data_IF_513374776288
#
_entry.id   IF_513374776288
#
_cell.length_a   1.000
_cell.length_b   1.000
_cell.length_c   1.000
_cell.angle_alpha   90.00
_cell.angle_beta   90.00
_cell.angle_gamma   90.00
#
_symmetry.space_group_name_H-M   'P 1'
#
loop_
_entity.id
_entity.type
_entity.pdbx_description
1 polymer ?
#
# COMPACT_ATOMS: atom_id res chain seq x y z
N UNK A 1 -0.36 13.00 -23.67
CA UNK A 1 -0.55 11.74 -24.25
C UNK A 1 -1.59 11.33 -22.77
N UNK A 2 -0.98 10.68 -21.57
CA UNK A 2 -1.56 10.15 -20.50
C UNK A 2 -2.91 10.30 -20.16
N UNK A 3 -4.04 11.53 -20.61
CA UNK A 3 -5.07 12.31 -20.51
C UNK A 3 -5.76 12.07 -20.91
N UNK A 4 -5.45 11.18 -22.25
CA UNK A 4 -6.53 11.24 -23.40
C UNK A 4 -7.15 9.34 -22.90
N UNK A 5 -8.25 9.12 -23.55
CA UNK A 5 -8.94 8.22 -23.75
C UNK A 5 -9.28 7.80 -25.11
N UNK A 6 -9.46 6.84 -24.97
CA UNK A 6 -9.71 6.15 -26.33
C UNK A 6 -9.30 6.29 -27.79
N UNK A 7 -7.38 6.65 -26.85
CA UNK A 7 -6.35 6.76 -27.76
C UNK A 7 -5.89 6.18 -28.95
N UNK A 8 -6.09 7.00 -30.37
CA UNK A 8 -5.66 6.40 -32.02
C UNK A 8 -4.78 7.07 -32.45
N UNK A 9 -4.05 6.58 -33.25
CA UNK A 9 -2.49 7.49 -34.14
C UNK A 9 -3.60 8.53 -35.21
N UNK A 10 -2.70 9.44 -35.37
CA UNK A 10 -3.27 10.73 -36.14
C UNK A 10 -1.44 10.59 -36.83
N UNK A 11 -2.41 11.28 -38.26
CA UNK A 11 -1.28 11.41 -39.46
C UNK A 11 -1.46 12.98 -39.46
N UNK A 12 -2.75 13.52 -38.96
CA UNK A 12 -3.00 14.90 -39.48
C UNK A 12 -1.83 16.03 -38.90
N UNK A 13 -2.13 17.42 -39.61
CA UNK A 13 -1.18 18.16 -38.57
C UNK A 13 -1.73 19.35 -38.45
N UNK A 14 -1.65 20.07 -37.93
CA UNK A 14 -1.99 21.41 -37.11
C UNK A 14 -1.08 22.43 -36.89
N UNK A 15 -1.43 23.40 -37.78
CA UNK A 15 -0.57 24.70 -37.55
C UNK A 15 -0.96 25.87 -37.27
N UNK A 16 -0.17 26.73 -36.63
CA UNK A 16 -0.42 27.84 -35.84
C UNK A 16 -0.30 29.10 -36.60
N UNK A 17 -0.45 30.06 -35.90
CA UNK A 17 0.27 31.69 -36.40
C UNK A 17 0.80 31.67 -37.51
N UNK A 18 2.02 30.95 -36.52
CA UNK A 18 3.58 30.96 -38.03
C UNK A 18 3.33 30.37 -38.98
N UNK A 19 2.14 29.96 -39.33
CA UNK A 19 1.74 28.86 -41.07
C UNK A 19 2.62 27.33 -40.88
N UNK A 20 3.30 27.10 -40.00
CA UNK A 20 4.28 26.09 -39.91
C UNK A 20 3.81 24.96 -39.19
N UNK A 21 3.28 23.42 -40.01
CA UNK A 21 2.79 22.64 -39.76
C UNK A 21 3.48 21.50 -38.53
N UNK A 22 2.51 21.53 -37.09
CA UNK A 22 3.28 20.91 -36.59
C UNK A 22 2.11 19.49 -36.60
N UNK A 23 3.46 18.48 -36.38
CA UNK A 23 2.52 17.29 -36.45
C UNK A 23 1.97 16.89 -35.08
N UNK A 24 0.39 16.07 -35.33
CA UNK A 24 -0.18 15.29 -34.47
C UNK A 24 0.32 13.84 -34.14
N UNK A 25 0.70 13.49 -32.77
CA UNK A 25 1.11 12.34 -32.48
C UNK A 25 0.01 11.29 -32.19
N UNK A 26 -0.97 11.95 -31.67
CA UNK A 26 -2.49 11.29 -31.47
C UNK A 26 -3.52 12.12 -31.40
N UNK A 27 -4.72 11.50 -31.40
CA UNK A 27 -6.13 11.81 -31.48
C UNK A 27 -6.82 10.54 -30.44
N UNK A 28 -7.67 11.43 -28.86
CA UNK A 28 -8.43 10.61 -28.30
C UNK A 28 -9.71 11.41 -27.90
N UNK A 29 -10.49 10.98 -26.80
CA UNK A 29 -11.06 11.88 -26.13
C UNK A 29 -10.46 12.46 -24.96
N UNK A 30 -10.68 12.96 -24.45
CA UNK A 30 -10.20 14.33 -22.84
C UNK A 30 -11.47 14.29 -21.84
N UNK A 31 -11.92 13.64 -20.98
CA UNK A 31 -12.47 13.49 -20.05
C UNK A 31 -12.09 14.81 -19.40
N UNK A 32 -13.60 15.69 -18.26
CA UNK A 32 -12.81 16.93 -17.99
C UNK A 32 -14.25 16.59 -16.98
N UNK A 33 -13.56 17.41 -15.60
CA UNK A 33 -14.95 17.59 -14.35
C UNK A 33 -14.45 19.19 -14.45
N UNK A 34 -15.95 19.77 -14.62
CA UNK A 34 -16.18 21.23 -15.02
C UNK A 34 -16.63 21.54 -13.42
N UNK A 35 -16.99 22.54 -12.77
CA UNK A 35 -18.01 23.43 -12.24
C UNK A 35 -19.01 24.48 -13.20
N UNK A 36 -20.42 24.20 -13.11
CA UNK A 36 -21.43 24.84 -13.77
C UNK A 36 -21.34 26.35 -12.83
N UNK A 37 -22.22 27.03 -13.19
CA UNK A 37 -22.61 28.15 -12.70
C UNK A 37 -22.98 28.38 -11.14
N UNK A 38 -23.68 27.00 -10.55
CA UNK A 38 -23.97 26.64 -9.62
C UNK A 38 -23.07 26.25 -8.66
N UNK A 39 -21.72 25.84 -8.88
CA UNK A 39 -21.23 25.39 -8.30
C UNK A 39 -20.53 24.16 -8.20
N UNK A 40 -21.28 23.22 -9.13
CA UNK A 40 -21.28 21.62 -8.45
C UNK A 40 -20.68 21.02 -9.61
N UNK A 41 -20.12 19.92 -9.53
CA UNK A 41 -18.89 19.61 -10.82
C UNK A 41 -19.87 18.63 -11.91
N UNK A 42 -19.86 18.97 -13.36
CA UNK A 42 -20.64 18.51 -14.44
C UNK A 42 -19.40 17.81 -14.96
N UNK A 43 -19.28 16.34 -15.18
CA UNK A 43 -18.64 15.54 -15.80
C UNK A 43 -18.43 16.25 -17.88
N UNK A 44 -18.21 16.38 -18.72
CA UNK A 44 -17.72 16.89 -19.78
C UNK A 44 -16.88 16.19 -20.56
N UNK A 45 -16.83 15.65 -21.84
CA UNK A 45 -15.58 14.89 -22.53
C UNK A 45 -15.45 15.90 -23.66
N UNK A 46 -14.42 16.14 -24.10
CA UNK A 46 -14.09 16.35 -25.40
C UNK A 46 -14.00 15.38 -26.04
N UNK A 47 -14.12 15.18 -27.44
CA UNK A 47 -14.29 14.00 -28.35
C UNK A 47 -13.14 14.68 -29.46
N UNK A 48 -12.34 13.62 -29.89
CA UNK A 48 -11.21 14.13 -30.83
C UNK A 48 -10.25 15.25 -30.95
N UNK A 49 -9.90 14.88 -29.38
CA UNK A 49 -8.92 16.03 -29.27
C UNK A 49 -7.17 15.79 -29.34
N UNK A 50 -6.81 16.51 -30.18
CA UNK A 50 -5.27 16.03 -30.98
C UNK A 50 -4.45 16.81 -30.13
N UNK A 51 -3.39 15.75 -29.97
CA UNK A 51 -1.97 16.01 -29.14
C UNK A 51 -1.13 16.20 -30.26
N UNK A 52 -0.76 17.37 -29.99
CA UNK A 52 0.45 18.40 -30.68
C UNK A 52 1.94 18.13 -29.30
N UNK A 53 2.54 17.59 -29.48
CA UNK A 53 3.53 17.62 -28.35
C UNK A 53 4.52 19.24 -28.21
N UNK A 54 4.47 19.56 -29.53
CA UNK A 54 5.31 20.67 -29.73
C UNK A 54 4.53 22.07 -29.48
N UNK A 55 3.21 22.14 -29.09
CA UNK A 55 2.55 22.93 -28.62
C UNK A 55 2.14 23.36 -27.13
N UNK A 56 2.61 24.13 -26.42
CA UNK A 56 3.02 24.29 -24.82
C UNK A 56 1.72 24.80 -24.73
N UNK A 57 0.52 25.05 -25.11
CA UNK A 57 -0.94 25.58 -25.05
C UNK A 57 -1.83 24.83 -25.47
N UNK A 58 -2.95 24.41 -24.56
CA UNK A 58 -4.14 24.08 -24.81
C UNK A 58 -5.19 24.56 -25.78
N UNK A 59 -5.09 24.84 -26.82
CA UNK A 59 -6.36 25.48 -27.92
C UNK A 59 -7.83 24.66 -27.60
N UNK A 60 -8.88 24.84 -27.32
CA UNK A 60 -10.28 24.55 -27.89
C UNK A 60 -10.58 25.33 -28.91
N UNK A 61 -11.06 24.89 -30.10
CA UNK A 61 -11.64 25.15 -31.64
C UNK A 61 -13.37 25.25 -31.06
N UNK A 62 -13.37 26.23 -31.12
CA UNK A 62 -15.19 26.64 -30.86
C UNK A 62 -15.82 26.38 -31.55
N UNK A 63 -15.56 26.67 -33.49
CA UNK A 63 -15.96 25.30 -33.88
C UNK A 63 -16.16 24.42 -34.32
N UNK A 64 -15.22 23.72 -33.81
CA UNK A 64 -15.18 22.03 -33.85
C UNK A 64 -16.37 22.01 -32.33
N UNK A 65 -15.92 22.71 -31.07
CA UNK A 65 -16.99 22.30 -30.19
C UNK A 65 -18.30 22.19 -30.37
N UNK A 66 -19.00 23.07 -31.42
CA UNK A 66 -19.86 23.58 -32.14
C UNK A 66 -20.80 22.55 -32.86
N UNK A 67 -19.91 22.26 -33.71
CA UNK A 67 -20.06 20.85 -35.24
C UNK A 67 -20.41 19.84 -34.23
N UNK A 68 -19.66 19.89 -32.74
CA UNK A 68 -19.38 18.01 -32.66
C UNK A 68 -20.26 18.08 -31.22
N UNK A 69 -20.86 18.61 -30.71
CA UNK A 69 -21.52 18.57 -29.41
C UNK A 69 -22.63 19.31 -29.50
N UNK A 70 -22.89 20.23 -30.24
CA UNK A 70 -23.97 21.74 -30.11
C UNK A 70 -23.79 22.65 -29.31
N UNK A 71 -22.47 22.81 -28.44
CA UNK A 71 -22.22 23.72 -27.98
C UNK A 71 -21.84 25.19 -27.79
N UNK A 72 -23.01 25.72 -27.30
CA UNK A 72 -22.57 27.67 -27.91
C UNK A 72 -21.61 28.17 -26.58
N UNK A 73 -20.34 28.91 -27.83
CA UNK A 73 -19.53 29.80 -26.63
C UNK A 73 -19.87 31.12 -26.68
N UNK A 74 -20.26 31.69 -25.58
CA UNK A 74 -20.81 32.82 -25.09
C UNK A 74 -19.19 33.89 -24.25
N UNK A 75 -18.91 34.29 -25.08
CA UNK A 75 -17.60 35.39 -24.91
C UNK A 75 -18.00 36.79 -24.01
N UNK A 76 -18.93 37.09 -24.09
CA UNK A 76 -19.23 38.46 -23.82
C UNK A 76 -19.77 38.79 -22.45
N UNK A 77 -21.11 39.00 -22.14
CA UNK A 77 -21.55 38.80 -20.56
C UNK A 77 -21.17 38.10 -20.04
N UNK A 78 -22.11 36.30 -20.44
CA UNK A 78 -22.13 35.17 -19.71
C UNK A 78 -20.44 34.85 -19.70
N UNK A 79 -20.03 34.84 -20.61
CA UNK A 79 -18.42 33.94 -20.43
C UNK A 79 -18.78 32.93 -19.97
N UNK A 80 -19.18 31.91 -20.48
CA UNK A 80 -19.27 30.76 -20.44
C UNK A 80 -19.84 29.64 -21.57
N UNK A 81 -19.50 28.48 -21.83
CA UNK A 81 -20.17 27.65 -22.98
C UNK A 81 -21.30 27.08 -22.34
N UNK A 82 -22.54 27.36 -23.29
CA UNK A 82 -23.57 26.50 -23.26
C UNK A 82 -23.91 25.33 -23.69
N UNK A 83 -24.15 24.01 -23.14
CA UNK A 83 -23.90 22.63 -23.08
C UNK A 83 -25.59 22.93 -23.65
N UNK A 84 -25.65 21.57 -24.81
CA UNK A 84 -27.16 21.39 -25.05
C UNK A 84 -27.98 20.87 -24.13
N UNK A 85 -29.67 21.23 -24.26
CA UNK A 85 -30.90 21.13 -23.11
C UNK A 85 -30.94 19.61 -22.61
N UNK A 86 -30.47 19.16 -21.15
CA UNK A 86 -30.45 17.98 -20.80
C UNK A 86 -32.31 17.56 -21.23
N UNK A 87 -32.38 15.83 -20.86
CA UNK A 87 -33.54 15.46 -20.96
C UNK A 87 -34.91 16.52 -20.50
N UNK A 88 -34.55 17.23 -19.69
CA UNK A 88 -35.37 18.02 -18.34
C UNK A 88 -35.33 19.44 -19.18
N UNK A 89 -35.02 19.43 -20.79
CA UNK A 89 -35.25 20.79 -21.08
C UNK A 89 -33.94 21.93 -20.73
N UNK A 90 -33.01 21.46 -19.62
CA UNK A 90 -32.11 22.73 -18.84
C UNK A 90 -30.78 22.85 -19.67
N UNK A 91 -30.66 23.72 -19.66
CA UNK A 91 -29.30 24.32 -20.47
C UNK A 91 -28.13 24.41 -19.34
N UNK A 92 -27.35 23.97 -19.90
CA UNK A 92 -25.82 23.70 -18.49
C UNK A 92 -25.12 24.99 -18.55
N UNK A 93 -24.36 25.95 -17.97
CA UNK A 93 -23.32 26.79 -18.23
C UNK A 93 -22.51 26.48 -17.59
N UNK A 94 -21.18 26.54 -18.19
CA UNK A 94 -20.00 25.93 -17.81
C UNK A 94 -19.23 27.45 -17.56
N UNK A 95 -18.80 27.92 -16.99
CA UNK A 95 -18.13 29.51 -16.78
C UNK A 95 -16.64 29.31 -17.35
N UNK A 96 -16.21 30.37 -17.94
CA UNK A 96 -14.66 30.41 -17.94
C UNK A 96 -14.53 32.20 -17.81
N UNK A 97 -13.11 32.47 -17.21
CA UNK A 97 -12.97 33.90 -16.84
C UNK A 97 -11.77 33.94 -18.27
N UNK A 98 -11.78 35.79 -18.01
CA UNK A 98 -11.14 36.59 -19.24
C UNK A 98 -9.50 37.33 -17.80
N UNK A 99 -8.53 36.48 -18.60
CA UNK A 99 -7.34 37.04 -18.20
C UNK A 99 -6.04 37.74 -19.14
N UNK A 100 -5.77 38.65 -18.96
CA UNK A 100 -4.73 39.20 -19.47
C UNK A 100 -4.98 39.09 -21.49
N UNK A 101 -6.19 39.65 -21.66
CA UNK A 101 -6.99 39.11 -23.20
C UNK A 101 -7.30 37.95 -23.53
N UNK A 102 -7.14 37.22 -22.61
CA UNK A 102 -7.52 35.47 -23.26
C UNK A 102 -8.62 34.61 -22.23
N UNK A 103 -9.11 34.06 -22.84
CA UNK A 103 -10.35 33.28 -21.86
C UNK A 103 -9.77 32.28 -21.43
N UNK A 104 -9.50 31.78 -20.34
CA UNK A 104 -8.87 30.86 -19.58
C UNK A 104 -10.21 29.77 -18.43
N UNK A 105 -10.46 28.45 -19.36
CA UNK A 105 -11.31 27.67 -19.01
C UNK A 105 -10.73 26.56 -17.81
N UNK A 106 -11.03 26.97 -16.42
CA UNK A 106 -10.31 25.76 -16.12
C UNK A 106 -11.25 24.52 -15.17
N UNK A 107 -10.55 23.78 -15.94
CA UNK A 107 -10.94 22.50 -15.79
C UNK A 107 -10.42 21.62 -15.25
N UNK A 108 -10.78 20.65 -14.23
CA UNK A 108 -10.18 19.47 -13.34
C UNK A 108 -9.96 18.12 -14.52
N UNK A 109 -8.88 17.89 -14.57
CA UNK A 109 -8.46 16.27 -15.42
C UNK A 109 -8.93 15.20 -14.78
N UNK A 110 -9.90 14.18 -15.11
CA UNK A 110 -10.61 13.19 -14.55
C UNK A 110 -9.23 12.23 -15.31
N UNK A 111 -8.36 11.56 -14.14
CA UNK A 111 -7.96 10.36 -14.46
C UNK A 111 -8.72 9.02 -14.24
N UNK A 112 -9.26 8.44 -15.75
CA UNK A 112 -10.23 7.38 -16.07
C UNK A 112 -10.01 6.25 -14.72
N UNK A 113 -8.60 6.21 -13.70
CA UNK A 113 -8.40 5.15 -12.57
C UNK A 113 -7.94 6.05 -11.85
N UNK A 114 -8.72 7.12 -11.59
CA UNK A 114 -9.38 7.80 -10.22
C UNK A 114 -10.67 7.37 -10.00
N UNK A 115 -11.06 6.18 -9.42
CA UNK A 115 -12.34 6.33 -8.51
C UNK A 115 -12.48 7.17 -7.87
N UNK A 116 -13.36 7.98 -8.05
CA UNK A 116 -14.13 9.02 -7.00
C UNK A 116 -13.18 9.86 -6.02
N UNK A 117 -13.22 11.17 -6.34
CA UNK A 117 -12.29 12.06 -5.45
C UNK A 117 -13.61 12.10 -4.00
N UNK A 118 -13.54 11.09 -3.22
CA UNK A 118 -14.12 10.73 -1.86
C UNK A 118 -12.84 11.98 -1.44
N UNK A 119 -13.36 12.89 -0.32
CA UNK A 119 -12.84 13.98 0.03
C UNK A 119 -11.30 13.41 0.77
N UNK A 120 -10.31 14.07 0.54
CA UNK A 120 -8.67 13.76 1.50
C UNK A 120 -9.39 13.88 2.70
N UNK A 121 -9.37 13.03 3.16
CA UNK A 121 -9.95 12.13 4.86
C UNK A 121 -8.72 12.42 5.71
N UNK A 122 -8.43 13.92 6.31
CA UNK A 122 -7.22 13.36 7.08
C UNK A 122 -7.46 12.70 8.41
N UNK A 123 -7.45 11.58 8.91
CA UNK A 123 -8.05 10.28 10.17
C UNK A 123 -6.34 10.30 10.93
N UNK A 124 -6.59 10.19 12.38
CA UNK A 124 -5.79 9.52 13.03
C UNK A 124 -5.57 7.99 12.26
N UNK A 125 -4.25 7.82 12.98
CA UNK A 125 -4.19 6.08 12.41
C UNK A 125 -4.68 5.04 13.37
N UNK A 126 -5.39 5.18 14.29
CA UNK A 126 -6.21 4.93 15.12
C UNK A 126 -7.79 4.51 15.02
N UNK A 127 -8.38 5.63 14.40
CA UNK A 127 -9.83 6.20 14.02
C UNK A 127 -10.65 4.79 12.93
N UNK A 128 -11.69 4.51 13.41
CA UNK A 128 -11.76 3.79 12.94
C UNK A 128 -13.78 4.26 12.85
N UNK A 129 -14.24 5.25 12.91
CA UNK A 129 -15.64 6.15 12.95
C UNK A 129 -15.67 6.22 11.82
N UNK A 130 -15.12 6.79 10.73
CA UNK A 130 -15.29 7.40 9.41
C UNK A 130 -15.23 5.75 8.63
N UNK A 131 -15.07 4.90 8.49
CA UNK A 131 -14.55 3.46 8.01
C UNK A 131 -16.52 3.48 8.59
N UNK A 132 -16.57 2.97 10.00
CA UNK A 132 -17.73 2.86 10.50
C UNK A 132 -18.94 3.11 9.56
N UNK A 133 -19.25 4.25 9.20
CA UNK A 133 -20.63 4.83 8.65
C UNK A 133 -20.42 4.43 6.71
N UNK A 134 -18.92 4.18 6.41
CA UNK A 134 -18.75 3.53 4.91
C UNK A 134 -20.29 2.51 5.24
N UNK A 135 -20.41 2.73 3.46
CA UNK A 135 -21.31 1.39 2.88
C UNK A 135 -20.12 0.53 2.70
N UNK A 136 -20.79 -0.75 3.23
CA UNK A 136 -20.13 -1.63 3.30
C UNK A 136 -19.01 -2.19 1.94
N UNK A 137 -19.04 -2.04 0.85
CA UNK A 137 -18.50 -2.52 -0.72
C UNK A 137 -17.43 -0.83 -0.39
N UNK A 138 -17.45 0.27 0.52
CA UNK A 138 -16.82 1.37 0.37
C UNK A 138 -15.92 0.89 1.86
N UNK A 139 -16.39 0.34 2.38
CA UNK A 139 -15.51 -0.32 3.31
C UNK A 139 -14.46 -1.26 3.39
N UNK A 140 -15.13 -1.97 2.73
CA UNK A 140 -14.28 -3.49 2.04
C UNK A 140 -13.48 -3.24 0.87
N UNK A 141 -13.30 -2.02 -0.07
CA UNK A 141 -12.44 -1.54 -0.62
C UNK A 141 -11.50 -0.72 0.29
N UNK A 142 -11.70 -0.01 0.73
CA UNK A 142 -10.92 0.79 1.99
C UNK A 142 -9.67 -0.36 2.60
N UNK A 143 -10.49 -1.28 3.20
CA UNK A 143 -9.83 -2.31 4.14
C UNK A 143 -9.07 -3.03 3.34
N UNK A 144 -10.00 -3.30 2.08
CA UNK A 144 -8.57 -4.23 1.32
C UNK A 144 -7.22 -3.10 0.78
N UNK A 145 -7.53 -1.73 0.57
CA UNK A 145 -6.05 -1.32 0.27
C UNK A 145 -5.64 -1.05 0.92
N UNK A 146 -6.05 -1.65 2.59
CA UNK A 146 -5.02 -1.53 3.80
C UNK A 146 -3.76 -2.59 3.85
N UNK A 147 -4.41 -3.91 3.34
CA UNK A 147 -4.53 -4.80 3.79
C UNK A 147 -4.10 -5.62 2.57
N UNK A 148 -4.35 -5.80 1.73
CA UNK A 148 -4.46 -6.26 0.35
C UNK A 148 -5.06 -7.48 0.50
N UNK A 149 -5.56 -7.65 1.27
CA UNK A 149 -6.29 -9.12 2.00
C UNK A 149 -7.53 -9.57 0.68
N UNK A 150 -7.38 -10.88 0.36
CA UNK A 150 -8.29 -11.55 -0.49
C UNK A 150 -9.92 -11.68 -0.15
N UNK A 151 -10.87 -11.42 -0.84
CA UNK A 151 -12.23 -11.15 -0.88
C UNK A 151 -12.84 -12.31 0.48
N UNK A 152 -12.78 -13.29 0.44
CA UNK A 152 -13.18 -14.39 1.27
C UNK A 152 -12.29 -14.30 3.08
N UNK A 153 -11.14 -13.64 3.42
CA UNK A 153 -10.54 -13.19 4.37
C UNK A 153 -11.20 -11.50 4.59
N UNK A 154 -11.49 -11.05 3.95
CA UNK A 154 -11.88 -9.56 4.57
C UNK A 154 -13.05 -9.72 4.92
N UNK A 155 -13.97 -10.71 4.35
CA UNK A 155 -15.27 -10.74 5.04
C UNK A 155 -15.02 -10.95 6.59
N UNK A 156 -13.87 -11.94 6.80
CA UNK A 156 -13.85 -12.23 8.14
C UNK A 156 -13.39 -11.61 8.97
N UNK A 157 -12.79 -10.73 8.74
CA UNK A 157 -12.16 -9.63 9.63
C UNK A 157 -12.61 -9.34 10.53
N UNK A 158 -14.08 -9.37 10.67
CA UNK A 158 -15.03 -8.41 12.19
C UNK A 158 -14.77 -9.81 13.07
N UNK A 159 -14.46 -10.95 12.46
CA UNK A 159 -14.40 -12.93 13.50
C UNK A 159 -12.93 -12.43 13.94
N UNK A 160 -12.17 -12.09 13.25
CA UNK A 160 -10.64 -12.48 13.37
C UNK A 160 -9.89 -10.69 14.56
N UNK A 161 -10.65 -9.95 14.24
CA UNK A 161 -10.03 -8.71 14.93
C UNK A 161 -10.80 -8.25 15.85
N UNK A 162 -10.42 -7.47 16.44
CA UNK A 162 -11.55 -6.65 17.78
C UNK A 162 -12.02 -5.32 17.54
N UNK A 163 -11.54 -4.78 16.10
CA UNK A 163 -11.81 -3.62 15.78
C UNK A 163 -12.15 -3.34 13.96
N UNK A 164 -12.21 -4.52 13.43
CA UNK A 164 -12.98 -4.10 11.77
C UNK A 164 -14.37 -3.73 11.91
N UNK A 165 -14.46 -3.17 10.85
CA UNK A 165 -16.24 -3.05 10.40
C UNK A 165 -17.32 -4.85 10.27
N UNK A 166 -18.09 -4.44 11.06
CA UNK A 166 -18.87 -5.48 10.78
C UNK A 166 -19.71 -5.71 9.79
N UNK A 167 -20.29 -4.87 9.00
CA UNK A 167 -20.67 -4.27 7.34
C UNK A 167 -19.51 -5.35 6.71
N UNK A 168 -18.27 -5.47 6.67
CA UNK A 168 -17.20 -6.28 5.98
C UNK A 168 -18.22 -7.18 5.52
N UNK A 169 -18.66 -8.45 6.12
CA UNK A 169 -19.66 -9.71 6.30
C UNK A 169 -20.50 -9.52 4.77
N UNK A 170 -20.80 -8.59 4.61
CA UNK A 170 -22.19 -8.58 3.93
C UNK A 170 -21.43 -7.63 2.26
N UNK A 171 -20.21 -7.40 1.97
CA UNK A 171 -19.51 -6.41 1.05
C UNK A 171 -19.14 -7.61 0.15
N UNK A 172 -18.97 -6.94 -1.28
CA UNK A 172 -18.51 -7.66 -2.60
C UNK A 172 -17.06 -8.01 -2.71
N UNK A 173 -16.58 -8.58 -3.10
CA UNK A 173 -15.57 -8.67 -3.40
C UNK A 173 -14.44 -7.52 -4.20
N UNK A 174 -13.85 -6.64 -3.63
CA UNK A 174 -13.32 -5.81 -4.08
C UNK A 174 -12.37 -6.39 -5.36
N UNK A 175 -12.08 -5.70 -6.43
CA UNK A 175 -11.36 -6.02 -7.67
C UNK A 175 -10.08 -5.21 -7.72
N UNK A 176 -8.79 -5.52 -7.63
CA UNK A 176 -7.86 -4.70 -7.52
C UNK A 176 -6.41 -5.07 -8.41
N UNK A 177 -6.29 -3.80 -9.09
CA UNK A 177 -5.30 -3.83 -9.99
C UNK A 177 -4.04 -4.53 -10.03
N UNK A 178 -3.79 -3.57 -8.58
CA UNK A 178 -2.21 -3.85 -8.06
C UNK A 178 -1.92 -5.20 -7.58
N UNK A 179 -3.09 -6.19 -7.34
CA UNK A 179 -3.13 -7.41 -6.90
C UNK A 179 -3.06 -8.20 -8.39
N UNK A 180 -3.17 -7.77 -8.98
CA UNK A 180 -3.69 -8.54 -9.95
C UNK A 180 -2.44 -8.37 -10.92
N UNK A 181 -1.76 -7.51 -11.17
CA UNK A 181 -0.22 -6.94 -11.74
C UNK A 181 0.64 -7.34 -11.35
N UNK A 182 0.43 -7.68 -9.70
CA UNK A 182 1.52 -8.14 -9.10
C UNK A 182 1.92 -9.73 -8.68
N UNK A 183 0.87 -10.27 -8.64
CA UNK A 183 0.61 -11.76 -8.24
C UNK A 183 -0.20 -12.67 -9.33
N UNK A 184 -0.59 -12.07 -10.67
CA UNK A 184 -0.83 -13.63 -11.78
C UNK A 184 -0.01 -14.80 -11.91
N UNK A 185 -0.71 -15.44 -11.28
CA UNK A 185 -0.34 -17.01 -11.16
C UNK A 185 -0.89 -18.31 -11.11
N UNK A 186 -0.48 -19.24 -11.57
CA UNK A 186 -1.29 -20.50 -11.72
C UNK A 186 -1.46 -21.47 -10.02
N UNK A 187 -2.53 -22.42 -10.61
CA UNK A 187 -3.73 -22.81 -9.18
C UNK A 187 -2.87 -23.97 -8.27
N UNK A 188 -2.94 -24.02 -6.84
CA UNK A 188 -2.19 -24.23 -6.00
C UNK A 188 -2.20 -25.22 -5.84
N UNK A 189 -1.11 -26.35 -5.49
CA UNK A 189 -0.84 -27.74 -5.83
C UNK A 189 -1.51 -28.00 -3.65
N UNK A 190 -2.12 -29.08 -2.99
CA UNK A 190 -2.02 -29.77 -2.20
C UNK A 190 -1.17 -30.37 -1.79
N UNK A 191 -0.36 -30.10 -0.59
CA UNK A 191 0.30 -31.10 0.79
C UNK A 191 -0.83 -30.66 2.02
N UNK A 192 -1.15 -32.01 2.05
CA UNK A 192 -1.09 -31.64 3.92
C UNK A 192 -0.29 -32.82 4.56
N UNK A 193 0.09 -32.05 5.80
CA UNK A 193 0.65 -32.57 6.78
C UNK A 193 0.79 -31.89 8.25
N UNK A 194 -0.02 -30.88 8.16
CA UNK A 194 -0.56 -29.73 9.65
C UNK A 194 -0.51 -30.93 10.28
N UNK A 195 0.10 -30.85 11.76
CA UNK A 195 -0.10 -31.56 13.29
C UNK A 195 -1.02 -30.43 14.46
N UNK A 196 -1.56 -29.90 14.90
CA UNK A 196 -2.20 -29.11 16.00
C UNK A 196 -0.91 -29.35 16.63
N UNK A 197 -0.76 -28.63 17.64
CA UNK A 197 0.89 -28.92 18.69
C UNK A 197 0.27 -27.85 19.97
N UNK A 198 1.37 -26.46 20.13
CA UNK A 198 1.80 -26.04 20.12
C UNK A 198 2.82 -25.16 20.24
N UNK A 199 2.97 -23.50 20.44
CA UNK A 199 3.66 -22.28 20.18
C UNK A 199 4.85 -22.65 20.64
N UNK A 200 6.17 -22.65 19.62
CA UNK A 200 7.73 -22.90 20.19
C UNK A 200 8.12 -24.41 20.09
N UNK A 201 7.23 -25.33 19.38
CA UNK A 201 7.60 -26.57 19.75
C UNK A 201 8.56 -26.62 18.04
N UNK A 202 7.87 -26.69 17.21
CA UNK A 202 8.72 -26.50 15.99
C UNK A 202 8.89 -24.88 15.65
N UNK A 203 10.31 -24.52 15.10
CA UNK A 203 10.43 -22.91 14.44
C UNK A 203 10.94 -23.65 12.78
N UNK A 204 9.90 -23.12 12.05
CA UNK A 204 10.89 -23.25 10.34
C UNK A 204 11.68 -22.01 10.37
N UNK A 205 12.28 -21.77 9.52
CA UNK A 205 13.99 -20.75 9.34
C UNK A 205 14.12 -20.81 7.57
N UNK A 206 13.69 -19.58 7.40
CA UNK A 206 14.49 -19.43 5.92
C UNK A 206 14.95 -18.19 5.06
N UNK A 207 16.16 -18.18 4.34
CA UNK A 207 16.52 -16.79 4.15
C UNK A 207 16.30 -16.65 3.07
N UNK A 208 16.04 -15.39 2.42
CA UNK A 208 15.79 -14.81 0.79
C UNK A 208 16.27 -13.64 0.57
N UNK A 209 16.42 -14.12 -0.76
CA UNK A 209 17.49 -12.83 -1.29
C UNK A 209 18.81 -13.56 -1.80
N UNK A 210 19.75 -12.99 -2.48
CA UNK A 210 19.94 -11.37 -2.23
C UNK A 210 18.72 -10.55 -3.15
N UNK A 211 18.39 -9.67 -2.67
CA UNK A 211 17.13 -8.66 -2.80
C UNK A 211 18.08 -7.09 -3.52
N UNK A 212 17.67 -5.87 -4.03
CA UNK A 212 17.81 -4.94 -4.10
C UNK A 212 18.40 -4.03 -3.22
N UNK A 213 19.31 -3.27 -2.96
CA UNK A 213 20.19 -2.99 -1.35
C UNK A 213 18.76 -1.94 -1.33
N UNK A 214 18.60 -2.12 0.19
CA UNK A 214 17.65 -0.96 0.39
C UNK A 214 17.70 -0.03 0.94
N UNK A 215 16.85 0.75 1.00
CA UNK A 215 17.32 2.75 1.57
C UNK A 215 17.46 2.56 2.94
N UNK A 216 17.07 1.54 3.65
CA UNK A 216 17.16 1.73 5.34
C UNK A 216 18.64 0.66 5.34
N UNK A 217 19.58 1.20 4.88
CA UNK A 217 21.38 0.82 5.28
C UNK A 217 22.00 -0.30 4.55
N UNK A 218 21.22 -0.48 2.87
CA UNK A 218 22.11 -1.52 2.14
C UNK A 218 21.33 -2.95 2.45
N UNK A 219 20.42 -2.99 3.16
CA UNK A 219 19.61 -4.51 3.46
C UNK A 219 19.96 -5.49 2.13
N UNK A 220 19.78 -6.63 2.21
CA UNK A 220 19.74 -7.52 0.78
C UNK A 220 19.02 -8.39 1.09
N UNK A 221 18.76 -9.29 2.81
CA UNK A 221 18.22 -10.62 3.00
C UNK A 221 17.26 -10.28 3.97
N UNK A 222 16.53 -10.94 3.69
CA UNK A 222 15.48 -11.31 4.89
C UNK A 222 15.29 -12.81 5.65
N UNK A 223 15.43 -12.77 6.89
CA UNK A 223 15.70 -13.84 7.58
C UNK A 223 13.82 -14.13 8.32
N UNK A 224 13.20 -14.56 7.50
CA UNK A 224 11.63 -15.02 8.11
C UNK A 224 11.69 -16.31 8.73
N UNK A 225 11.24 -16.13 9.62
CA UNK A 225 11.40 -17.16 11.06
C UNK A 225 9.65 -17.51 11.13
N UNK A 226 9.19 -18.51 11.59
CA UNK A 226 7.67 -19.43 11.15
C UNK A 226 7.83 -20.16 12.73
N UNK A 227 6.50 -19.95 13.96
CA UNK A 227 6.53 -20.87 14.24
C UNK A 227 5.37 -22.22 13.59
N UNK A 228 5.65 -23.24 13.87
CA UNK A 228 4.68 -23.80 12.84
C UNK A 228 3.39 -24.11 13.42
N UNK A 229 3.00 -24.33 14.73
CA UNK A 229 1.78 -24.36 15.09
C UNK A 229 0.75 -22.86 15.32
N UNK A 230 1.17 -21.82 15.19
CA UNK A 230 0.56 -20.79 15.20
C UNK A 230 0.40 -19.85 13.82
N UNK A 231 1.46 -20.29 13.43
CA UNK A 231 1.49 -19.52 11.50
C UNK A 231 2.22 -18.29 11.79
N UNK A 232 2.56 -18.07 13.32
CA UNK A 232 3.51 -16.61 13.20
C UNK A 232 4.56 -16.61 12.48
N UNK A 233 4.51 -15.23 11.90
CA UNK A 233 5.89 -15.21 11.06
C UNK A 233 6.65 -13.89 11.90
N UNK A 234 7.72 -13.73 11.87
CA UNK A 234 8.86 -13.25 12.48
C UNK A 234 9.39 -12.92 11.07
N UNK A 235 10.08 -11.52 10.58
CA UNK A 235 11.08 -10.97 9.64
C UNK A 235 12.03 -10.35 10.68
N UNK A 236 13.57 -11.00 10.02
CA UNK A 236 14.54 -9.74 10.09
C UNK A 236 15.43 -9.56 9.18
N UNK A 237 15.88 -8.16 9.30
CA UNK A 237 16.56 -7.65 7.61
C UNK A 237 17.42 -7.74 7.95
N UNK A 238 18.53 -8.05 6.79
CA UNK A 238 20.09 -8.39 7.11
C UNK A 238 20.86 -7.81 5.97
N UNK A 239 22.06 -7.14 6.12
CA UNK A 239 22.94 -7.12 4.45
C UNK A 239 23.80 -8.52 4.46
N UNK A 240 24.03 -9.28 5.13
CA UNK A 240 24.79 -10.84 5.06
C UNK A 240 24.22 -11.58 5.35
N UNK A 241 24.44 -12.77 5.06
CA UNK A 241 23.65 -14.18 5.61
C UNK A 241 24.37 -14.63 7.11
N UNK A 242 25.54 -14.44 6.98
CA UNK A 242 25.91 -14.61 8.42
C UNK A 242 25.65 -13.79 9.50
N UNK A 243 24.56 -12.84 9.49
CA UNK A 243 24.19 -12.52 10.18
C UNK A 243 22.57 -13.00 10.63
N UNK A 244 22.29 -14.12 9.96
CA UNK A 244 21.29 -14.94 10.48
C UNK A 244 21.25 -15.41 11.75
N UNK A 245 22.49 -16.31 12.44
CA UNK A 245 22.51 -16.90 13.85
C UNK A 245 22.35 -16.14 14.96
N UNK A 246 22.82 -14.42 14.65
CA UNK A 246 22.46 -13.49 15.68
C UNK A 246 21.09 -12.90 16.19
N UNK A 247 20.45 -13.00 14.56
CA UNK A 247 18.69 -12.39 14.89
C UNK A 247 18.06 -13.92 15.25
N UNK A 248 18.18 -14.98 15.13
CA UNK A 248 17.72 -16.33 15.43
C UNK A 248 17.61 -16.32 17.12
N UNK A 249 18.90 -16.09 17.36
CA UNK A 249 19.24 -16.10 19.15
C UNK A 249 18.54 -15.00 19.27
N UNK A 250 18.30 -13.63 19.08
CA UNK A 250 17.88 -12.73 19.54
C UNK A 250 16.02 -13.26 19.52
N UNK A 251 15.81 -13.78 18.43
CA UNK A 251 14.26 -14.36 18.48
C UNK A 251 13.72 -15.17 18.85
N UNK A 252 15.01 -16.32 19.66
CA UNK A 252 14.67 -17.02 20.63
C UNK A 252 14.31 -16.49 21.78
N UNK A 253 14.86 -15.81 22.24
CA UNK A 253 14.72 -15.24 23.57
C UNK A 253 13.83 -14.21 23.84
N UNK A 254 13.33 -13.35 23.08
CA UNK A 254 12.32 -13.17 23.09
C UNK A 254 10.84 -13.85 22.75
N UNK A 255 10.89 -14.61 22.06
CA UNK A 255 10.16 -15.72 21.74
C UNK A 255 9.64 -16.53 22.97
N UNK A 256 11.01 -16.81 23.18
CA UNK A 256 10.68 -17.60 24.96
C UNK A 256 10.23 -17.52 26.19
N UNK A 257 10.77 -15.67 26.08
CA UNK A 257 9.54 -14.70 27.39
C UNK A 257 8.15 -14.20 26.44
N UNK A 258 7.95 -14.50 25.67
CA UNK A 258 6.59 -14.28 24.62
C UNK A 258 5.82 -15.37 25.48
N UNK A 259 6.24 -16.46 25.20
CA UNK A 259 5.67 -17.79 25.60
C UNK A 259 5.28 -17.98 27.29
N UNK A 260 6.04 -17.71 27.79
CA UNK A 260 5.89 -17.77 29.33
C UNK A 260 5.74 -16.18 30.09
N UNK A 261 4.97 -14.99 28.85
CA UNK A 261 4.22 -14.33 29.67
C UNK A 261 3.40 -14.10 30.58
N UNK A 262 3.29 -13.88 31.71
CA UNK A 262 2.31 -13.79 32.99
C UNK A 262 2.00 -15.42 33.68
N UNK A 263 3.46 -15.82 33.54
CA UNK A 263 3.68 -17.07 34.21
C UNK A 263 4.91 -17.25 35.23
N UNK A 264 4.86 -17.79 36.67
CA UNK A 264 6.04 -17.43 37.19
C UNK A 264 7.21 -18.29 36.89
N UNK A 265 6.99 -19.41 36.63
CA UNK A 265 8.20 -20.23 36.02
C UNK A 265 8.08 -20.66 34.70
N UNK A 266 9.05 -20.44 33.85
CA UNK A 266 8.99 -20.22 32.37
C UNK A 266 8.93 -21.94 32.42
N UNK A 267 7.45 -22.20 31.17
CA UNK A 267 7.33 -23.50 31.29
C UNK A 267 7.37 -23.79 29.92
N UNK A 268 8.09 -22.87 29.28
CA UNK A 268 7.53 -23.10 27.77
C UNK A 268 9.05 -22.47 27.00
N UNK A 269 9.97 -23.89 26.52
CA UNK A 269 11.08 -23.32 25.92
C UNK A 269 11.22 -23.77 23.94
N UNK A 270 11.59 -22.89 23.16
CA UNK A 270 11.84 -23.79 21.83
C UNK A 270 12.20 -24.63 21.66
N UNK A 271 11.82 -26.24 21.30
CA UNK A 271 11.79 -26.81 21.20
C UNK A 271 12.63 -27.62 20.05
N UNK A 272 12.73 -27.48 18.63
CA UNK A 272 13.27 -27.47 17.46
C UNK A 272 13.19 -26.05 16.34
N UNK A 273 13.87 -25.87 15.89
CA UNK A 273 14.28 -25.02 14.80
C UNK A 273 14.97 -26.43 13.57
N UNK A 274 14.03 -25.52 12.48
CA UNK A 274 14.65 -26.10 11.57
C UNK A 274 14.47 -25.21 10.14
N UNK A 275 15.89 -25.71 9.61
CA UNK A 275 16.25 -25.07 8.52
C UNK A 275 16.43 -25.99 7.35
N UNK A 276 16.50 -24.98 5.96
CA UNK A 276 17.03 -25.77 5.34
C UNK A 276 18.55 -25.82 5.41
N UNK A 277 19.43 -26.60 4.10
CA UNK A 277 20.33 -27.09 4.07
C UNK A 277 21.73 -25.92 3.86
N UNK A 278 21.11 -24.64 4.13
CA UNK A 278 21.85 -23.40 3.84
C UNK A 278 23.56 -23.48 4.70
N UNK A 279 24.04 -23.04 4.46
CA UNK A 279 25.86 -23.04 4.79
C UNK A 279 25.53 -22.41 5.83
N UNK A 280 24.66 -20.88 6.00
CA UNK A 280 25.11 -20.07 7.41
C UNK A 280 24.42 -21.08 8.95
N UNK A 281 23.34 -22.23 8.49
CA UNK A 281 22.93 -22.87 9.34
C UNK A 281 23.55 -24.20 9.92
N UNK A 282 24.91 -24.53 9.26
CA UNK A 282 25.50 -25.76 9.51
C UNK A 282 26.72 -25.47 10.38
N UNK A 283 27.27 -24.28 10.45
CA UNK A 283 28.27 -23.90 11.14
C UNK A 283 28.39 -24.69 12.50
N UNK A 284 29.54 -25.20 13.08
CA UNK A 284 29.45 -25.24 14.36
C UNK A 284 28.77 -24.52 15.40
N UNK A 285 29.56 -23.30 15.22
CA UNK A 285 29.20 -22.11 16.08
C UNK A 285 27.82 -21.93 16.08
N UNK A 286 26.90 -22.23 15.51
CA UNK A 286 25.89 -22.20 15.04
C UNK A 286 24.75 -23.32 16.06
N UNK A 287 25.21 -24.54 15.81
CA UNK A 287 25.08 -25.79 16.14
C UNK A 287 24.95 -25.72 18.03
N UNK A 288 26.40 -24.95 18.09
CA UNK A 288 26.57 -24.58 19.84
C UNK A 288 25.86 -23.65 20.41
N UNK A 289 25.28 -22.76 19.64
CA UNK A 289 24.29 -21.87 20.18
C UNK A 289 23.22 -22.01 20.64
N UNK A 290 22.63 -23.46 19.14
CA UNK A 290 21.10 -23.78 19.88
C UNK A 290 21.15 -24.20 20.58
N UNK A 291 22.54 -25.70 20.79
CA UNK A 291 23.14 -26.52 21.89
C UNK A 291 22.68 -25.50 23.46
N UNK A 292 23.56 -24.15 23.21
CA UNK A 292 23.05 -23.27 24.56
C UNK A 292 22.14 -22.40 25.12
N UNK A 293 21.18 -22.57 23.53
CA UNK A 293 19.78 -22.02 24.06
C UNK A 293 18.76 -23.51 23.97
N UNK A 294 18.93 -24.71 24.34
CA UNK A 294 18.44 -25.68 24.45
C UNK A 294 17.80 -26.17 23.27
N UNK A 295 17.90 -25.69 21.97
CA UNK A 295 17.24 -25.64 20.95
C UNK A 295 17.66 -26.82 20.49
N UNK A 296 17.06 -28.02 19.60
CA UNK A 296 17.42 -29.09 18.70
C UNK A 296 17.32 -28.33 17.23
N UNK A 297 18.21 -28.90 17.08
CA UNK A 297 18.22 -28.44 15.37
C UNK A 297 18.27 -29.62 14.34
N UNK A 298 17.27 -29.38 13.30
CA UNK A 298 17.27 -30.24 12.18
C UNK A 298 17.12 -29.32 10.74
N UNK A 299 17.21 -30.05 10.16
CA UNK A 299 17.41 -29.95 8.57
C UNK A 299 16.78 -30.67 7.90
N UNK A 300 16.57 -30.11 6.46
CA UNK A 300 16.00 -30.74 5.27
C UNK A 300 16.81 -31.79 4.56
N UNK A 301 16.27 -32.98 4.54
CA UNK A 301 17.23 -33.83 3.34
C UNK A 301 17.89 -33.00 1.87
N UNK A 302 18.92 -33.63 1.58
CA UNK A 302 19.32 -32.56 0.19
C UNK A 302 18.16 -32.86 -0.71
N UNK A 303 17.94 -32.02 -1.34
CA UNK A 303 17.21 -32.32 -2.66
C UNK A 303 15.93 -32.50 -2.30
N UNK A 304 14.87 -32.54 -0.98
CA UNK A 304 13.32 -32.51 -1.08
C UNK A 304 13.29 -31.48 -0.52
N UNK A 305 12.71 -30.33 -1.37
CA UNK A 305 12.40 -29.42 -1.10
C UNK A 305 11.11 -28.66 -0.10
N UNK A 306 10.06 -29.97 -0.13
CA UNK A 306 8.99 -30.15 0.64
C UNK A 306 8.58 -29.76 1.70
N UNK A 307 9.93 -30.30 2.41
CA UNK A 307 10.16 -30.58 4.02
C UNK A 307 10.17 -29.00 4.67
N UNK A 308 10.24 -27.83 3.94
CA UNK A 308 10.49 -26.46 4.68
C UNK A 308 9.10 -26.14 3.84
N UNK A 309 8.22 -26.77 3.28
CA UNK A 309 6.76 -26.07 2.62
C UNK A 309 6.41 -25.11 3.42
N UNK A 310 6.19 -25.06 5.16
CA UNK A 310 5.65 -24.46 5.56
C UNK A 310 6.23 -22.44 5.30
N UNK A 311 7.50 -22.67 5.59
CA UNK A 311 8.71 -21.32 5.54
C UNK A 311 8.34 -21.04 4.25
N UNK A 312 8.34 -21.73 2.99
CA UNK A 312 8.32 -21.50 1.46
C UNK A 312 6.83 -20.88 1.29
N UNK A 313 5.60 -21.46 1.86
CA UNK A 313 4.65 -20.65 1.85
C UNK A 313 4.11 -19.69 2.72
N UNK A 314 5.02 -19.43 3.79
CA UNK A 314 4.98 -18.39 4.57
C UNK A 314 5.66 -17.03 3.46
N UNK A 315 6.55 -17.09 3.13
CA UNK A 315 7.68 -16.08 2.34
C UNK A 315 6.85 -15.98 0.78
N UNK A 316 6.53 -17.30 0.34
CA UNK A 316 5.18 -16.79 -0.93
C UNK A 316 4.55 -15.75 -0.91
N UNK A 317 3.47 -16.00 0.50
CA UNK A 317 2.71 -15.12 1.00
C UNK A 317 3.29 -14.14 1.32
N UNK A 318 3.82 -13.29 2.16
CA UNK A 318 4.95 -12.04 2.53
C UNK A 318 5.11 -11.68 1.40
N UNK A 319 5.72 -11.94 -0.03
CA UNK A 319 6.00 -11.12 -1.07
C UNK A 319 4.83 -11.12 -2.06
N UNK A 320 4.08 -11.90 -2.24
CA UNK A 320 2.67 -11.64 -2.71
C UNK A 320 2.38 -9.92 -2.06
N UNK A 321 1.99 -10.11 -0.97
CA UNK A 321 1.62 -8.82 -0.44
C UNK A 321 2.72 -7.81 -0.32
N UNK A 322 4.02 -8.04 -0.68
CA UNK A 322 5.15 -7.05 -0.93
C UNK A 322 4.68 -6.47 -2.23
N UNK A 323 4.97 -7.16 -2.84
CA UNK A 323 4.96 -6.74 -4.70
C UNK A 323 3.14 -6.31 -4.83
N UNK A 324 2.07 -6.16 -4.42
CA UNK A 324 0.74 -5.62 -3.98
C UNK A 324 0.91 -3.80 -3.65
N UNK A 325 1.88 -3.71 -2.52
CA UNK A 325 1.89 -2.69 -1.52
C UNK A 325 2.87 -1.90 -2.47
N UNK A 326 3.90 -2.43 -2.77
CA UNK A 326 4.56 -1.79 -3.86
C UNK A 326 4.01 -1.13 -5.17
N UNK A 327 3.44 -2.09 -5.76
CA UNK A 327 2.59 -1.04 -7.02
C UNK A 327 1.26 -0.32 -6.26
N UNK A 328 0.96 -0.52 -5.43
CA UNK A 328 -0.47 0.12 -5.16
C UNK A 328 0.14 0.98 -4.44
N UNK A 329 1.52 1.81 -4.08
CA UNK A 329 2.28 2.83 -3.27
C UNK A 329 2.82 3.46 -4.33
N UNK A 330 2.99 3.19 -5.96
CA UNK A 330 4.27 3.30 -6.48
C UNK A 330 5.95 3.70 -5.74
N UNK A 331 5.89 2.72 -4.63
CA UNK A 331 7.01 2.80 -4.03
C UNK A 331 8.18 2.61 -4.54
N UNK A 332 9.12 2.95 -4.97
CA UNK A 332 10.43 2.07 -5.59
C UNK A 332 11.04 0.79 -4.78
N UNK A 333 11.51 -0.22 -5.55
CA UNK A 333 11.64 -1.41 -5.19
C UNK A 333 13.05 -1.05 -3.77
N UNK A 334 13.65 -0.30 -3.70
CA UNK A 334 14.25 -0.61 -2.48
C UNK A 334 13.44 0.06 -1.42
N UNK A 335 12.69 -0.18 -1.27
CA UNK A 335 12.04 0.04 0.06
C UNK A 335 11.28 -1.28 0.42
N UNK A 336 11.60 -2.59 -0.37
CA UNK A 336 11.15 -3.46 0.05
C UNK A 336 11.34 -4.01 1.92
N UNK A 337 11.92 -3.92 2.24
CA UNK A 337 12.66 -3.66 3.64
C UNK A 337 11.18 -3.55 4.51
N UNK A 338 10.85 -2.66 4.23
CA UNK A 338 9.21 -2.10 4.89
C UNK A 338 8.15 -2.70 4.40
N UNK A 339 8.35 -2.52 3.41
CA UNK A 339 7.30 -3.50 3.15
C UNK A 339 6.87 -4.69 3.66
N UNK A 340 8.08 -5.73 3.39
CA UNK A 340 8.38 -6.97 3.81
C UNK A 340 7.98 -7.16 5.36
N UNK A 341 8.62 -5.60 6.37
CA UNK A 341 7.86 -5.90 7.39
C UNK A 341 6.35 -5.97 7.64
N UNK A 342 5.64 -4.82 6.82
CA UNK A 342 4.30 -4.86 6.90
C UNK A 342 3.69 -5.60 6.83
N UNK A 343 3.99 -6.78 5.94
CA UNK A 343 3.39 -7.72 4.92
C UNK A 343 3.57 -8.56 6.21
N UNK A 344 4.48 -8.88 6.84
CA UNK A 344 4.55 -9.82 8.19
C UNK A 344 3.51 -9.32 8.79
N UNK A 345 3.39 -8.31 9.60
CA UNK A 345 2.29 -7.54 10.76
C UNK A 345 1.15 -7.60 10.09
N UNK A 346 0.59 -7.57 8.43
CA UNK A 346 -0.80 -8.03 8.08
C UNK A 346 -0.60 -9.27 8.44
N UNK A 347 -0.21 -10.45 7.96
CA UNK A 347 -0.67 -11.71 7.84
C UNK A 347 -1.03 -12.05 8.34
N UNK A 348 -0.15 -11.76 10.71
CA UNK A 348 0.00 -12.25 11.66
C UNK A 348 -1.30 -12.14 11.93
N UNK A 349 -2.00 -11.06 11.53
CA UNK A 349 -3.44 -10.77 11.99
C UNK A 349 -4.69 -10.82 11.55
N UNK A 350 -4.20 -10.88 9.79
CA UNK A 350 -5.42 -11.82 8.96
C UNK A 350 -5.63 -13.37 8.48
N UNK A 351 -4.29 -14.01 8.76
CA UNK A 351 -4.12 -15.36 8.27
C UNK A 351 -3.85 -15.87 9.86
N UNK A 352 -4.19 -17.14 10.03
CA UNK A 352 -4.31 -17.99 11.02
C UNK A 352 -3.27 -19.44 10.52
N UNK A 353 -3.37 -20.72 11.84
CA UNK A 353 -2.77 -21.97 11.23
C UNK A 353 -4.45 -22.37 10.44
N UNK A 354 -3.76 -23.16 9.73
CA UNK A 354 -4.67 -24.48 9.01
C UNK A 354 -6.06 -24.49 9.74
N UNK A 355 -7.60 -24.45 9.01
CA UNK A 355 -8.45 -24.40 10.21
C UNK A 355 -9.21 -24.60 11.10
N UNK A 356 -7.91 -23.41 11.10
CA UNK A 356 -8.21 -22.43 12.67
C UNK A 356 -9.13 -21.03 12.67
N UNK A 357 -10.04 -20.99 13.23
CA UNK A 357 -10.95 -19.45 13.42
C UNK A 357 -10.01 -18.46 13.78
N UNK A 358 -8.80 -18.50 14.64
CA UNK A 358 -7.91 -17.24 15.07
C UNK A 358 -7.16 -16.85 14.80
N UNK A 359 -6.72 -15.81 14.67
CA UNK A 359 -5.12 -15.37 13.88
C UNK A 359 -4.46 -16.12 14.28
N UNK A 360 -2.99 -16.09 13.34
CA UNK A 360 -1.83 -15.87 13.78
C UNK A 360 -1.46 -15.82 15.20
N UNK A 361 -1.77 -14.35 15.51
CA UNK A 361 -1.36 -13.37 16.30
C UNK A 361 -2.06 -13.63 17.56
N UNK A 362 -3.13 -13.83 17.39
CA UNK A 362 -4.41 -14.58 18.55
C UNK A 362 -3.46 -15.72 19.08
N UNK A 363 -3.54 -16.89 18.00
CA UNK A 363 -2.87 -17.77 18.31
C UNK A 363 -1.93 -17.87 19.31
N UNK A 364 -0.12 -17.49 19.53
CA UNK A 364 0.10 -17.13 19.83
C UNK A 364 0.16 -16.20 21.25
N UNK A 365 -0.37 -15.17 20.66
CA UNK A 365 -0.46 -14.24 22.26
C UNK A 365 -1.55 -14.40 23.15
N UNK A 366 -2.83 -15.16 22.59
CA UNK A 366 -3.91 -15.23 23.15
C UNK A 366 -5.00 -13.77 23.42
N UNK A 367 -4.23 -13.16 22.71
CA UNK A 367 -5.08 -11.86 22.54
C UNK A 367 -5.24 -11.43 21.10
N UNK A 368 -6.95 -11.40 20.93
CA UNK A 368 -7.28 -10.93 19.48
C UNK A 368 -6.80 -9.28 18.56
N UNK A 369 -6.13 -9.53 17.57
CA UNK A 369 -5.20 -8.57 17.04
C UNK A 369 -6.42 -7.52 16.66
N UNK A 370 -5.50 -6.24 16.52
CA UNK A 370 -6.23 -5.08 16.02
C UNK A 370 -5.50 -4.80 14.82
N UNK A 371 -6.30 -4.16 13.43
CA UNK A 371 -5.76 -4.44 12.40
C UNK A 371 -6.21 -2.74 12.33
N UNK A 372 -6.50 -2.10 13.06
CA UNK A 372 -6.63 -0.50 12.74
C UNK A 372 -5.99 0.50 12.84
N UNK A 373 -5.08 -0.39 13.54
CA UNK A 373 -3.54 0.39 13.58
C UNK A 373 -2.33 0.26 12.25
N UNK A 374 -2.63 -0.11 11.75
CA UNK A 374 -1.94 -0.82 10.88
C UNK A 374 -2.42 0.00 9.24
N UNK A 375 -1.81 1.56 8.67
CA UNK A 375 -1.98 1.85 7.92
C UNK A 375 -1.41 1.62 6.72
N UNK A 376 -2.26 2.11 5.89
CA UNK A 376 -2.03 1.69 4.05
C UNK A 376 -0.46 2.13 3.70
N UNK A 377 0.08 0.81 3.07
CA UNK A 377 1.19 1.24 2.55
C UNK A 377 1.16 2.32 1.91
N UNK A 378 2.64 3.20 1.96
CA UNK A 378 2.99 4.46 0.85
C UNK A 378 1.80 5.57 0.96
N UNK A 379 0.78 5.86 1.85
CA UNK A 379 -0.24 6.24 1.84
C UNK A 379 0.81 7.73 2.64
N UNK A 380 -0.05 8.77 2.49
CA UNK A 380 0.43 10.63 2.88
C UNK A 380 0.19 10.20 4.42
N UNK A 381 1.32 10.54 5.00
CA UNK A 381 1.24 10.67 6.49
C UNK A 381 1.66 11.87 7.08
N UNK A 382 1.05 12.32 8.46
CA UNK A 382 2.02 14.12 8.79
C UNK A 382 2.25 13.48 10.34
N UNK A 383 3.85 13.33 10.90
CA UNK A 383 4.07 13.58 11.89
C UNK A 383 4.62 14.60 12.53
N UNK A 384 4.00 14.84 13.85
CA UNK A 384 4.09 15.88 14.52
C UNK A 384 5.72 16.14 15.28
N UNK A 385 5.73 17.32 14.42
CA UNK A 385 7.36 18.08 14.61
C UNK A 385 7.46 18.10 16.34
N UNK A 386 8.79 17.15 16.90
CA UNK A 386 9.13 17.64 18.46
C UNK A 386 9.31 18.90 18.49
N UNK A 387 8.69 19.48 19.81
CA UNK A 387 9.06 20.98 20.17
C UNK A 387 10.16 21.63 20.13
N UNK A 388 11.89 21.00 20.32
CA UNK A 388 12.49 21.52 19.97
C UNK A 388 12.99 21.68 18.23
N UNK A 389 12.02 21.19 17.45
CA UNK A 389 12.37 21.54 15.71
C UNK A 389 11.35 22.50 15.24
N UNK A 390 10.76 23.04 16.11
CA UNK A 390 10.01 24.25 15.49
C UNK A 390 10.37 25.42 17.24
N UNK A 391 10.24 26.74 16.29
CA UNK A 391 10.21 27.89 17.01
C UNK A 391 8.77 28.80 17.54
N UNK A 392 8.42 29.04 18.89
CA UNK A 392 7.37 29.48 18.92
C UNK A 392 7.10 31.00 18.29
N UNK A 393 8.31 31.68 17.97
CA UNK A 393 8.20 32.72 17.18
C UNK A 393 7.89 33.59 15.79
N UNK A 394 8.49 31.55 14.82
CA UNK A 394 7.95 31.61 13.51
C UNK A 394 6.97 30.31 12.94
N UNK A 395 6.33 31.41 12.40
CA UNK A 395 4.85 30.67 11.91
C UNK A 395 5.29 29.60 10.63
N UNK A 396 5.65 28.55 11.15
CA UNK A 396 6.16 27.19 10.43
C UNK A 396 5.09 26.02 10.27
N UNK A 397 5.15 25.00 9.77
CA UNK A 397 4.63 23.75 9.51
C UNK A 397 4.99 23.12 11.13
N UNK A 398 3.58 22.41 12.18
CA UNK A 398 4.10 21.58 13.14
C UNK A 398 4.50 20.46 12.62
N UNK A 399 4.08 20.09 11.74
CA UNK A 399 4.17 18.43 11.07
C UNK A 399 5.18 18.51 9.89
N UNK A 400 6.18 17.41 9.61
CA UNK A 400 6.61 16.75 9.01
C UNK A 400 5.67 15.95 7.30
N UNK A 401 5.09 15.98 6.74
CA UNK A 401 4.76 15.23 5.61
C UNK A 401 5.57 14.40 5.33
N UNK A 402 5.32 12.90 5.26
CA UNK A 402 6.09 11.93 4.53
C UNK A 402 5.32 10.96 4.44
N UNK A 403 5.46 9.67 4.19
CA UNK A 403 4.84 8.59 3.31
C UNK A 403 5.11 7.29 4.57
N UNK A 404 4.16 6.86 4.77
CA UNK A 404 3.95 5.84 5.69
C UNK A 404 4.85 4.38 5.19
N UNK A 405 5.58 4.07 5.91
CA UNK A 405 6.16 2.89 5.72
C UNK A 405 6.12 1.50 6.45
N UNK A 406 4.79 1.81 7.19
CA UNK A 406 4.02 0.36 8.23
C UNK A 406 4.40 1.03 9.60
N UNK A 407 4.13 -0.07 10.26
CA UNK A 407 4.53 0.04 11.80
C UNK A 407 5.71 0.05 12.12
N UNK A 408 6.58 0.22 13.41
CA UNK A 408 7.59 0.29 14.43
C UNK A 408 7.85 -1.11 14.79
N UNK A 409 8.86 -2.08 14.56
CA UNK A 409 9.07 -3.43 14.73
C UNK A 409 9.86 -3.22 16.32
N UNK A 410 10.52 -2.20 16.38
CA UNK A 410 11.48 -1.81 17.23
C UNK A 410 10.97 -0.62 18.49
N UNK A 411 9.83 0.25 18.41
CA UNK A 411 9.79 1.07 19.34
C UNK A 411 8.14 0.44 19.51
N UNK A 412 7.04 0.09 19.93
CA UNK A 412 5.86 -0.18 20.23
C UNK A 412 4.98 0.74 20.00
N UNK A 413 4.05 0.88 19.25
CA UNK A 413 2.92 1.96 18.89
C UNK A 413 3.46 3.36 18.19
N UNK A 414 4.73 3.27 18.09
CA UNK A 414 5.66 3.88 16.57
C UNK A 414 5.09 3.63 15.14
N UNK A 415 5.74 4.60 14.40
CA UNK A 415 5.42 4.29 12.53
C UNK A 415 7.12 4.80 11.98
N UNK A 416 7.33 3.89 11.11
CA UNK A 416 8.30 4.56 9.97
C UNK A 416 7.39 5.23 9.20
N UNK A 417 8.42 6.92 8.70
CA UNK A 417 7.64 7.70 8.09
C UNK A 417 8.62 8.03 6.83
N UNK A 418 8.79 7.62 5.39
CA UNK A 418 9.46 8.69 4.51
C UNK A 418 9.51 10.08 4.55
N UNK A 419 10.70 10.74 5.14
CA UNK A 419 10.31 12.22 4.79
C UNK A 419 11.22 12.37 3.65
N UNK A 420 11.15 13.09 2.69
CA UNK A 420 12.19 13.99 1.77
C UNK A 420 12.30 14.65 2.04
N UNK A 421 12.00 15.70 3.16
CA UNK A 421 12.46 16.57 3.53
C UNK A 421 13.77 16.81 4.50
N UNK A 422 13.77 15.79 4.90
CA UNK A 422 15.02 15.36 6.27
C UNK A 422 16.15 14.56 4.88
N UNK A 423 17.43 15.29 5.71
CA UNK A 423 18.97 14.79 5.15
C UNK A 423 19.28 13.23 5.35
N UNK A 424 18.23 12.64 6.20
CA UNK A 424 18.42 11.08 6.46
C UNK A 424 17.10 10.42 5.65
N UNK A 425 16.38 10.63 5.02
CA UNK A 425 15.31 10.41 4.10
C UNK A 425 14.47 9.77 4.85
N UNK A 426 14.57 9.51 6.06
CA UNK A 426 13.40 8.42 7.19
C UNK A 426 13.20 9.00 8.43
N UNK A 427 12.28 9.01 8.95
CA UNK A 427 12.16 9.50 10.33
C UNK A 427 11.03 8.22 11.36
N UNK A 428 11.52 8.39 12.22
CA UNK A 428 10.89 7.49 13.17
C UNK A 428 9.98 8.08 13.97
N UNK A 429 8.62 7.59 13.81
CA UNK A 429 7.72 8.48 15.15
C UNK A 429 7.20 7.91 15.57
N UNK A 430 7.64 8.22 17.23
CA UNK A 430 6.92 7.64 18.27
C UNK A 430 5.71 8.42 18.70
N UNK A 431 4.54 7.29 18.70
CA UNK A 431 3.69 8.39 18.58
C UNK A 431 2.93 8.05 20.16
N UNK A 432 2.94 8.56 21.24
CA UNK A 432 2.07 8.84 21.74
C UNK A 432 1.33 10.26 21.32
N UNK A 433 0.25 10.29 20.77
CA UNK A 433 -0.78 11.60 20.09
C UNK A 433 -0.58 12.48 18.66
N UNK A 434 -0.01 11.91 17.58
CA UNK A 434 -0.32 12.90 16.83
C UNK A 434 0.02 12.21 15.29
N UNK A 435 -0.64 10.89 14.91
CA UNK A 435 -0.08 10.67 13.44
C UNK A 435 -1.41 10.64 12.74
N UNK A 436 -1.48 11.64 11.71
CA UNK A 436 -2.54 11.89 10.77
C UNK A 436 -2.13 11.30 9.71
N UNK A 437 -2.95 10.62 8.91
CA UNK A 437 -2.89 9.74 7.35
C UNK A 437 -4.37 10.16 6.38
N UNK A 438 -3.60 10.75 5.34
CA UNK A 438 -4.42 10.87 4.00
C UNK A 438 -4.54 9.73 3.02
N UNK A 439 -6.08 9.08 2.93
CA UNK A 439 -6.65 8.23 2.60
C UNK A 439 -6.56 8.47 0.53
N UNK A 440 -6.02 9.23 0.10
CA UNK A 440 -5.91 8.89 -1.81
C UNK A 440 -4.65 8.48 -1.70
N UNK A 441 -5.20 7.13 -2.64
CA UNK A 441 -3.92 6.98 -3.35
C UNK A 441 -2.77 7.89 -3.72
N UNK A 442 -1.56 7.94 -3.39
CA UNK A 442 -0.71 9.18 -4.31
C UNK A 442 -0.36 7.80 -4.65
N UNK A 443 -0.57 7.57 -6.11
CA UNK A 443 -0.23 6.90 -7.24
C UNK A 443 1.31 7.17 -7.64
N UNK A 444 1.66 8.54 -7.62
CA UNK A 444 2.64 9.38 -7.71
C UNK A 444 3.93 9.78 -6.67
N UNK A 445 3.75 9.22 -4.93
CA UNK A 445 4.60 10.36 -4.02
C UNK A 445 5.66 9.77 -4.19
N UNK A 446 6.65 8.71 -4.22
CA UNK A 446 7.55 7.99 -4.34
C UNK A 446 8.10 7.50 -5.49
N UNK A 447 7.54 7.68 -6.88
CA UNK A 447 8.10 7.28 -8.31
C UNK A 447 8.70 8.53 -8.61
N UNK A 448 9.12 9.67 -7.80
CA UNK A 448 10.05 10.90 -8.01
C UNK A 448 11.65 10.65 -7.09
N UNK A 449 11.67 9.49 -6.62
CA UNK A 449 12.63 9.29 -5.71
C UNK A 449 13.57 8.52 -6.43
#
# INVERSE_FOLDING_TARGET
MGDLVNVRPCTESVSGVDGKPQPCVAVGDLPLSVRDSQNRIVDFTLTDVRCVPSMRDSLLSVGQLWSTDNTDCHFANIRALELPPDASGRRKLLPFIRRGGLFEWHVAHRDPRSSDLRTLAVHSSRASSHIQVMAANDAAHYMHRRLHCGGARLKKLSELTSDAPQSLRHAATPSCEACAEANATRLPHSSELYKPSHPGRLIHVFVSGPFLPSVDGGRRYALVIVDDHSRFKAVHLMRHKHEAPKHIRSFLAGFTALLNEGRDTPTRVVGTLHSDNAGEFLSKKFTELLADEGVHATTCTPHVHQLNGVAEQAIRSIMELVRSNLVASGAPASFWTHAVAHSADVLNRTTGPPHSPISSYECLTGVKPRIMPIPIFGCRAFAVKPREAYSKTRIEPRAWVGINLGRSLTSPGAYNLYVPSVPCGCVHVCVYAGLRLCVRACACALADV
#
